data_IF_937847209762
#
_entry.id   IF_937847209762
#
_cell.length_a   1.000
_cell.length_b   1.000
_cell.length_c   1.000
_cell.angle_alpha   90.00
_cell.angle_beta   90.00
_cell.angle_gamma   90.00
#
_symmetry.space_group_name_H-M   'P 1'
#
loop_
_entity.id
_entity.type
_entity.pdbx_description
1 polymer ?
#
# COMPACT_ATOMS: atom_id res chain seq x y z
N UNK A 1 -0.14 -8.86 -30.07
CA UNK A 1 -0.83 -7.58 -29.94
C UNK A 1 -2.24 -8.06 -28.98
N UNK A 2 -2.78 -8.90 -29.28
CA UNK A 2 -4.02 -9.63 -27.89
C UNK A 2 -3.63 -9.62 -26.64
N UNK A 3 -2.54 -10.40 -26.56
CA UNK A 3 -2.09 -10.53 -25.13
C UNK A 3 -1.63 -9.03 -24.81
N UNK A 4 -0.76 -8.20 -24.92
CA UNK A 4 -0.05 -7.30 -24.68
C UNK A 4 -1.75 -6.04 -24.27
N UNK A 5 -2.72 -5.90 -24.88
CA UNK A 5 -3.97 -5.58 -24.80
C UNK A 5 -4.66 -6.16 -23.16
N UNK A 6 -4.34 -6.95 -23.30
CA UNK A 6 -5.22 -7.93 -22.10
C UNK A 6 -4.36 -7.35 -20.52
N UNK A 7 -2.81 -7.95 -20.70
CA UNK A 7 -2.11 -7.51 -19.50
C UNK A 7 -2.33 -5.88 -19.65
N UNK A 8 -2.13 -5.04 -20.43
CA UNK A 8 -1.91 -3.39 -20.19
C UNK A 8 -3.53 -3.18 -19.48
N UNK A 9 -4.77 -3.90 -19.73
CA UNK A 9 -5.82 -3.86 -19.37
C UNK A 9 -6.59 -4.08 -18.24
N UNK A 10 -5.70 -5.02 -17.69
CA UNK A 10 -5.87 -6.03 -16.52
C UNK A 10 -4.80 -5.06 -15.66
N UNK A 11 -3.95 -4.30 -15.42
CA UNK A 11 -2.94 -3.40 -15.10
C UNK A 11 -3.68 -1.99 -14.75
N UNK A 12 -4.19 -1.45 -15.89
CA UNK A 12 -5.18 -0.52 -15.81
C UNK A 12 -6.08 -0.31 -14.70
N UNK A 13 -6.57 -1.53 -14.88
CA UNK A 13 -7.88 -1.95 -14.14
C UNK A 13 -7.27 -1.82 -12.57
N UNK A 14 -6.57 -2.73 -12.13
CA UNK A 14 -6.24 -3.04 -10.71
C UNK A 14 -5.75 -2.01 -9.67
N UNK A 15 -4.46 -0.90 -10.72
CA UNK A 15 -3.93 0.06 -10.72
C UNK A 15 -5.55 1.21 -10.01
N UNK A 16 -6.07 1.41 -10.98
CA UNK A 16 -7.52 2.35 -10.59
C UNK A 16 -8.55 1.60 -9.76
N UNK A 17 -8.80 0.28 -8.99
CA UNK A 17 -9.40 -0.30 -7.91
C UNK A 17 -8.44 -0.03 -6.93
N UNK A 18 -6.90 -0.26 -6.70
CA UNK A 18 -6.27 0.25 -5.73
C UNK A 18 -6.26 1.45 -5.23
N UNK A 19 -6.29 2.50 -6.51
CA UNK A 19 -6.10 3.76 -5.96
C UNK A 19 -7.19 4.49 -5.59
N UNK A 20 -8.60 3.73 -5.51
CA UNK A 20 -9.94 4.52 -5.76
C UNK A 20 -9.99 3.44 -4.29
N UNK A 21 -9.67 2.43 -3.86
CA UNK A 21 -9.64 1.74 -2.23
C UNK A 21 -8.62 2.53 -1.46
N UNK A 22 -7.64 3.48 -1.89
CA UNK A 22 -6.44 4.09 -1.42
C UNK A 22 -6.45 5.45 -0.86
N UNK A 23 -7.49 6.12 -1.70
CA UNK A 23 -7.88 7.33 -1.72
C UNK A 23 -8.42 7.62 -0.51
N UNK A 24 -9.75 7.41 0.08
CA UNK A 24 -10.41 7.95 1.51
C UNK A 24 -9.38 7.57 2.22
N UNK A 25 -8.48 6.07 3.22
CA UNK A 25 -7.34 6.21 4.03
C UNK A 25 -6.08 7.60 3.82
N UNK A 26 -5.84 7.27 2.62
CA UNK A 26 -5.21 8.09 2.48
C UNK A 26 -4.96 9.85 2.58
N UNK A 27 -6.30 10.27 2.14
CA UNK A 27 -6.41 11.55 2.51
C UNK A 27 -6.80 11.78 3.67
N UNK A 28 -7.33 11.00 4.82
CA UNK A 28 -7.39 11.03 6.11
C UNK A 28 -6.50 11.17 6.72
N UNK A 29 -5.28 10.36 6.53
CA UNK A 29 -3.89 9.80 7.45
C UNK A 29 -3.34 11.40 6.62
N UNK A 30 -3.08 11.77 5.66
CA UNK A 30 -2.50 13.24 5.23
C UNK A 30 -3.13 14.30 5.61
N UNK A 31 -4.55 14.20 5.85
CA UNK A 31 -4.79 15.69 6.64
C UNK A 31 -5.00 15.63 8.06
N UNK A 32 -4.95 14.20 8.42
CA UNK A 32 -4.38 14.42 9.89
C UNK A 32 -2.60 15.01 10.23
N UNK A 33 -2.13 14.27 9.75
CA UNK A 33 -0.23 14.89 9.89
C UNK A 33 -0.06 15.93 9.00
N UNK A 34 -0.79 16.56 8.62
CA UNK A 34 -1.10 17.88 8.01
C UNK A 34 -1.50 18.71 9.43
N UNK A 35 -2.79 18.84 10.13
CA UNK A 35 -3.46 19.65 10.79
C UNK A 35 -3.39 19.37 11.91
N UNK A 36 -2.76 18.02 12.41
CA UNK A 36 -2.66 17.60 14.41
C UNK A 36 -1.16 17.64 14.37
N UNK A 37 -1.02 18.26 15.76
CA UNK A 37 -0.04 17.53 16.17
C UNK A 37 -0.27 16.79 17.65
N UNK A 38 -0.34 15.70 17.38
CA UNK A 38 -0.69 14.21 18.47
C UNK A 38 0.70 13.73 18.47
N UNK A 39 0.62 13.01 19.90
CA UNK A 39 1.68 11.95 20.19
C UNK A 39 1.87 10.95 19.15
N UNK A 40 1.04 10.26 18.66
CA UNK A 40 1.95 8.91 17.60
C UNK A 40 2.04 9.15 16.63
N UNK A 41 2.42 11.08 16.16
CA UNK A 41 2.30 11.46 14.91
C UNK A 41 3.55 11.12 14.12
N UNK A 42 4.90 11.44 14.85
CA UNK A 42 6.45 10.19 14.37
C UNK A 42 6.18 8.91 13.93
N UNK A 43 5.13 7.78 15.11
CA UNK A 43 5.08 6.65 14.34
C UNK A 43 4.21 6.72 13.21
N UNK A 44 3.12 6.98 12.78
CA UNK A 44 2.07 7.25 11.79
C UNK A 44 3.18 7.98 10.25
N UNK A 45 3.66 9.30 10.93
CA UNK A 45 4.85 9.43 9.64
C UNK A 45 5.88 8.45 9.31
N UNK A 46 6.21 7.68 10.43
CA UNK A 46 7.42 6.87 10.22
C UNK A 46 6.49 5.28 9.28
N UNK A 47 5.14 4.97 9.39
CA UNK A 47 4.80 3.87 8.96
C UNK A 47 4.46 4.82 7.66
N UNK A 48 3.91 5.47 7.29
CA UNK A 48 3.95 5.63 6.19
C UNK A 48 4.86 5.89 5.04
N UNK A 49 5.67 6.67 5.70
CA UNK A 49 7.17 6.60 4.74
C UNK A 49 8.24 5.53 4.71
N UNK A 50 7.86 4.50 5.53
CA UNK A 50 8.66 3.47 5.87
C UNK A 50 8.53 2.32 4.25
N UNK A 51 7.93 2.20 3.54
CA UNK A 51 7.72 1.03 2.09
C UNK A 51 8.16 2.14 1.47
N UNK A 52 8.72 3.13 1.34
CA UNK A 52 9.84 4.00 0.89
C UNK A 52 10.80 4.02 0.90
N UNK A 53 11.70 3.85 1.92
CA UNK A 53 12.78 4.12 2.35
C UNK A 53 12.97 2.23 2.43
N UNK A 54 12.21 1.26 2.55
CA UNK A 54 12.86 -0.33 2.19
C UNK A 54 12.55 -1.02 0.92
N UNK A 55 13.69 -1.40 0.54
CA UNK A 55 13.48 -1.71 -0.42
C UNK A 55 12.09 -2.90 -1.22
N UNK A 56 11.82 -3.05 -2.34
CA UNK A 56 10.89 -3.29 -3.36
C UNK A 56 11.09 -5.47 -2.49
N UNK A 57 11.94 -5.86 -2.39
CA UNK A 57 12.04 -7.23 -2.11
C UNK A 57 11.81 -7.38 -0.89
N UNK A 58 12.17 -6.75 0.12
CA UNK A 58 12.06 -6.64 1.29
C UNK A 58 10.50 -6.55 2.26
N UNK A 59 9.70 -5.32 0.98
CA UNK A 59 8.54 -5.28 0.90
C UNK A 59 7.85 -6.26 0.65
N UNK A 60 7.56 -7.59 -0.84
CA UNK A 60 7.15 -8.42 -0.88
C UNK A 60 7.86 -9.50 -0.02
N UNK A 61 8.51 -9.68 0.73
CA UNK A 61 8.78 -11.00 1.97
C UNK A 61 8.17 -10.45 3.09
N UNK A 62 8.18 -9.23 3.60
CA UNK A 62 7.00 -8.91 4.46
C UNK A 62 5.51 -9.29 4.20
N UNK A 63 4.92 -9.22 2.60
CA UNK A 63 3.69 -9.35 2.19
C UNK A 63 3.51 -11.15 2.41
N UNK A 64 5.01 -11.84 1.74
CA UNK A 64 4.45 -12.90 1.77
C UNK A 64 4.60 -14.19 3.05
N UNK A 65 5.13 -13.27 4.33
CA UNK A 65 4.95 -13.51 5.36
C UNK A 65 3.74 -13.08 6.12
N UNK A 66 3.04 -12.14 5.85
CA UNK A 66 1.32 -11.84 6.25
C UNK A 66 0.54 -12.82 5.17
N UNK A 67 0.80 -12.78 4.26
CA UNK A 67 -0.56 -13.16 3.52
C UNK A 67 -0.32 -14.70 2.53
N UNK A 68 1.00 -15.22 2.57
CA UNK A 68 1.43 -16.58 2.38
C UNK A 68 0.37 -17.55 3.12
N UNK A 69 0.70 -19.03 2.56
CA UNK A 69 -0.36 -20.40 3.44
C UNK A 69 0.37 -20.41 5.05
N UNK A 70 0.98 -19.76 5.26
CA UNK A 70 1.97 -20.03 6.89
C UNK A 70 1.14 -18.51 7.83
N UNK A 71 0.88 -17.81 7.21
CA UNK A 71 1.07 -16.25 7.10
C UNK A 71 -0.25 -16.14 8.34
N UNK A 72 -0.25 -15.07 8.89
CA UNK A 72 -1.19 -14.67 9.91
C UNK A 72 -2.39 -14.04 9.02
N UNK A 73 -2.45 -13.90 7.79
CA UNK A 73 -3.22 -13.40 7.49
C UNK A 73 -4.22 -14.36 5.70
N UNK A 74 -3.21 -15.19 5.32
CA UNK A 74 -3.01 -16.21 4.97
C UNK A 74 -3.51 -17.69 5.69
N UNK A 75 -5.17 -17.86 5.16
CA UNK A 75 -5.73 -19.17 5.95
C UNK A 75 -5.19 -20.37 5.36
#
# INVERSE_FOLDING_TARGET
>A
MSELLEVTGFTVLMASVATLVMLPPGICVGWLLARRQFYGRSVLETVVTLPLVVPPVATGLILLKLLGRRGWLGA
#
